data_IF_096112202383
#
_entry.id   IF_096112202383
#
_cell.length_a   1.000
_cell.length_b   1.000
_cell.length_c   1.000
_cell.angle_alpha   90.00
_cell.angle_beta   90.00
_cell.angle_gamma   90.00
#
_symmetry.space_group_name_H-M   'P 1'
#
loop_
_entity.id
_entity.type
_entity.pdbx_description
1 polymer ?
#
# COMPACT_ATOMS: atom_id res chain seq x y z
N UNK A 1 -2.71 -43.44 52.90
CA UNK A 1 -3.07 -42.90 51.86
C UNK A 1 -3.52 -41.24 52.09
N UNK A 2 -4.32 -41.33 52.88
CA UNK A 2 -5.01 -39.93 53.43
C UNK A 2 -4.39 -39.21 54.27
N UNK A 3 -3.23 -39.48 55.07
CA UNK A 3 -1.81 -38.83 55.17
C UNK A 3 -0.67 -38.17 54.39
N UNK A 4 -0.78 -38.50 53.07
CA UNK A 4 -0.28 -37.77 52.02
C UNK A 4 -0.33 -36.81 51.58
N UNK A 5 -1.88 -37.16 51.27
CA UNK A 5 -2.55 -35.81 50.63
C UNK A 5 -2.74 -35.14 51.30
N UNK A 6 -2.53 -34.99 52.69
CA UNK A 6 -2.91 -33.63 53.34
C UNK A 6 -1.68 -33.04 53.33
N UNK A 7 -0.77 -34.04 53.31
CA UNK A 7 1.06 -33.18 53.77
C UNK A 7 1.11 -32.35 52.07
N UNK A 8 0.77 -33.14 51.10
CA UNK A 8 0.93 -32.37 49.62
C UNK A 8 -0.40 -31.23 49.45
N UNK A 9 -1.55 -31.13 50.04
CA UNK A 9 -2.22 -30.11 50.11
C UNK A 9 -1.55 -28.33 50.91
N UNK A 10 -0.84 -29.03 52.18
CA UNK A 10 -0.24 -28.47 53.25
C UNK A 10 0.81 -27.68 52.18
N UNK A 11 1.70 -28.53 51.57
CA UNK A 11 2.76 -28.12 50.42
C UNK A 11 2.25 -27.16 49.44
N UNK A 12 1.24 -27.43 48.60
CA UNK A 12 0.73 -26.80 48.01
C UNK A 12 -0.26 -25.21 48.39
N UNK A 13 -0.56 -25.27 49.54
CA UNK A 13 -0.95 -24.06 50.29
C UNK A 13 0.54 -22.99 50.44
N UNK A 14 1.23 -24.07 50.76
CA UNK A 14 2.95 -23.49 51.06
C UNK A 14 3.50 -22.66 50.63
N UNK A 15 3.49 -23.27 48.94
CA UNK A 15 4.05 -23.20 47.98
C UNK A 15 3.08 -21.76 46.85
N UNK A 16 2.15 -21.82 47.25
CA UNK A 16 0.98 -20.52 47.08
C UNK A 16 1.14 -19.54 47.62
N UNK A 17 1.27 -19.19 49.25
CA UNK A 17 1.28 -18.42 50.17
C UNK A 17 2.89 -17.86 49.52
N UNK A 18 3.78 -18.25 49.14
CA UNK A 18 5.24 -18.07 49.17
C UNK A 18 5.29 -17.32 47.52
N UNK A 19 4.60 -17.67 46.33
CA UNK A 19 3.94 -17.13 45.10
C UNK A 19 3.25 -15.88 45.10
N UNK A 20 2.40 -15.33 46.27
CA UNK A 20 1.30 -14.72 46.57
C UNK A 20 2.71 -13.36 47.37
N UNK A 21 3.73 -13.82 48.18
CA UNK A 21 4.30 -13.20 49.23
C UNK A 21 5.84 -12.64 48.10
N UNK A 22 6.18 -13.29 47.01
CA UNK A 22 6.89 -13.31 45.87
C UNK A 22 6.26 -12.05 44.70
N UNK A 23 5.09 -12.32 44.85
CA UNK A 23 3.76 -11.41 43.56
C UNK A 23 3.65 -9.83 44.56
N UNK A 24 3.55 -10.01 45.53
CA UNK A 24 3.60 -8.84 46.57
C UNK A 24 4.55 -7.78 46.90
N UNK A 25 5.67 -8.59 46.98
CA UNK A 25 7.18 -8.21 46.59
C UNK A 25 7.37 -7.66 45.47
N UNK A 26 7.40 -8.16 44.48
CA UNK A 26 7.52 -8.05 43.11
C UNK A 26 6.72 -6.33 42.70
N UNK A 27 5.32 -6.50 43.36
CA UNK A 27 4.43 -5.59 43.18
C UNK A 27 4.81 -3.85 43.32
N UNK A 28 5.28 -4.69 44.57
CA UNK A 28 5.60 -3.25 45.82
C UNK A 28 6.99 -2.30 45.33
N UNK A 29 8.29 -4.02 44.89
CA UNK A 29 9.05 -3.64 43.96
C UNK A 29 8.74 -2.46 42.42
N UNK A 30 7.71 -2.79 41.69
CA UNK A 30 7.40 -2.30 40.56
C UNK A 30 6.60 -0.70 41.05
N UNK A 31 6.11 -0.53 42.01
CA UNK A 31 5.35 0.56 42.67
C UNK A 31 6.48 1.43 43.12
N UNK A 32 7.65 1.09 44.22
CA UNK A 32 8.92 1.59 44.15
C UNK A 32 8.98 1.92 43.23
N UNK A 33 9.87 1.44 42.45
CA UNK A 33 10.21 1.90 41.15
C UNK A 33 9.50 3.32 40.23
N UNK A 34 8.24 2.68 40.27
CA UNK A 34 7.02 3.52 39.48
C UNK A 34 7.07 5.10 40.43
N UNK A 35 7.07 5.06 41.58
CA UNK A 35 7.54 6.06 42.53
C UNK A 35 8.75 6.94 42.18
N UNK A 36 9.71 5.89 42.40
CA UNK A 36 11.47 6.13 41.98
C UNK A 36 11.45 6.86 40.51
N UNK A 37 10.90 6.51 40.09
CA UNK A 37 10.79 7.54 38.35
C UNK A 37 10.29 8.56 38.28
N UNK A 38 9.34 8.40 38.91
CA UNK A 38 8.16 9.63 39.28
C UNK A 38 8.72 11.00 40.14
N UNK A 39 9.49 10.14 40.84
CA UNK A 39 10.37 11.39 41.74
C UNK A 39 12.08 11.58 41.56
N UNK A 40 12.19 10.79 40.94
CA UNK A 40 14.01 11.12 40.42
C UNK A 40 13.93 12.65 39.55
N UNK A 41 14.93 13.37 39.88
CA UNK A 41 14.74 14.67 39.02
C UNK A 41 15.27 13.90 37.63
N UNK A 42 14.29 14.05 36.97
CA UNK A 42 14.69 13.71 35.37
C UNK A 42 15.76 15.59 35.46
N UNK A 43 16.75 14.54 34.26
CA UNK A 43 17.62 15.75 33.41
C UNK A 43 16.47 16.50 32.89
N UNK A 44 16.72 17.93 32.84
CA UNK A 44 16.31 18.96 32.12
C UNK A 44 16.35 18.28 30.88
N UNK A 45 15.40 17.30 30.44
CA UNK A 45 14.91 17.07 28.67
C UNK A 45 15.26 18.86 28.33
N UNK A 46 15.53 19.27 27.12
CA UNK A 46 15.60 20.54 26.56
C UNK A 46 14.29 20.75 26.64
N UNK A 47 13.79 21.59 27.00
CA UNK A 47 12.10 21.97 27.70
C UNK A 47 11.15 21.24 26.47
N UNK A 48 10.79 20.07 26.73
CA UNK A 48 8.98 20.22 26.10
C UNK A 48 8.21 20.92 27.07
N UNK A 49 8.52 22.12 26.60
CA UNK A 49 7.26 23.16 27.56
C UNK A 49 6.01 22.19 26.68
N UNK A 50 5.20 22.37 28.17
CA UNK A 50 3.73 21.93 28.08
C UNK A 50 3.17 22.68 27.17
N UNK A 51 2.42 22.29 26.14
CA UNK A 51 2.10 22.64 24.81
C UNK A 51 0.98 23.86 25.66
N UNK A 52 1.88 24.96 25.61
CA UNK A 52 0.91 26.00 26.13
C UNK A 52 -0.77 26.34 25.56
N UNK A 53 -1.62 26.11 26.09
CA UNK A 53 -2.86 26.38 25.20
C UNK A 53 -2.67 27.14 24.10
N UNK A 54 -3.03 26.90 23.03
CA UNK A 54 -2.74 27.62 21.14
C UNK A 54 -3.46 29.24 21.35
N UNK A 55 -2.70 30.41 21.79
CA UNK A 55 -3.46 31.24 21.83
C UNK A 55 -3.63 31.79 20.29
N UNK A 56 -5.09 31.09 19.62
CA UNK A 56 -5.66 31.41 18.34
C UNK A 56 -6.30 32.64 18.86
N UNK A 57 -6.43 33.47 19.28
CA UNK A 57 -6.86 34.82 19.59
C UNK A 57 -5.59 35.95 18.52
N UNK A 58 -4.73 35.68 18.73
CA UNK A 58 -3.67 36.45 18.32
C UNK A 58 -2.70 35.68 17.75
N UNK A 59 -2.80 34.47 16.89
CA UNK A 59 -2.09 33.94 15.91
C UNK A 59 -1.89 34.33 14.65
N UNK A 60 -0.44 35.34 14.59
CA UNK A 60 -0.39 35.58 12.91
C UNK A 60 -0.83 34.44 11.93
N UNK A 61 -1.89 34.42 11.13
CA UNK A 61 -1.66 34.04 9.90
C UNK A 61 -0.52 34.29 9.09
N UNK A 62 0.43 32.97 8.40
CA UNK A 62 0.99 32.70 7.46
C UNK A 62 0.47 32.76 6.14
N UNK A 63 0.48 34.17 6.39
CA UNK A 63 -0.26 34.60 4.66
C UNK A 63 0.66 34.78 3.60
N UNK A 64 2.13 33.71 3.75
CA UNK A 64 2.71 34.07 2.77
C UNK A 64 2.93 32.49 3.15
N UNK A 65 3.12 31.37 3.77
CA UNK A 65 2.82 30.05 3.60
C UNK A 65 1.25 29.50 2.63
N UNK A 66 -0.04 30.52 3.35
CA UNK A 66 -0.87 31.05 2.59
C UNK A 66 -0.85 30.83 1.32
N UNK A 67 -0.15 32.23 1.25
CA UNK A 67 0.19 32.14 -0.79
C UNK A 67 0.82 31.33 -1.24
N UNK A 68 1.91 30.84 -1.27
CA UNK A 68 2.86 29.70 -1.28
C UNK A 68 2.08 28.05 -1.73
N UNK A 69 1.32 27.86 -0.77
CA UNK A 69 0.09 26.65 -0.87
C UNK A 69 -0.86 26.85 -1.71
N UNK A 70 -1.51 28.05 -1.78
CA UNK A 70 -2.35 28.14 -2.52
C UNK A 70 -1.92 28.51 -4.00
N UNK A 71 -0.27 29.17 -4.45
CA UNK A 71 -0.05 29.35 -5.66
C UNK A 71 0.88 27.81 -6.15
N UNK A 72 0.92 27.29 -5.22
CA UNK A 72 1.48 25.66 -5.44
C UNK A 72 0.08 24.63 -5.97
N UNK A 73 -1.05 24.91 -5.38
CA UNK A 73 -2.91 24.45 -5.38
C UNK A 73 -2.86 24.72 -6.81
N UNK A 74 -2.25 26.11 -7.42
CA UNK A 74 -3.42 26.72 -8.37
C UNK A 74 -2.38 26.44 -9.57
N UNK A 75 -1.08 26.30 -9.21
CA UNK A 75 -0.03 25.39 -10.05
C UNK A 75 -0.79 24.45 -10.72
N UNK A 76 -0.88 23.50 -9.62
CA UNK A 76 -1.25 22.21 -10.57
C UNK A 76 -2.76 22.32 -11.50
N UNK A 77 -3.46 23.33 -11.56
CA UNK A 77 -4.79 23.37 -12.07
C UNK A 77 -5.07 24.04 -13.76
N UNK A 78 -3.82 24.66 -14.29
CA UNK A 78 -3.84 24.44 -15.93
C UNK A 78 -2.25 23.91 -16.76
N UNK A 79 -1.47 23.71 -15.79
CA UNK A 79 -0.16 23.06 -16.59
C UNK A 79 -0.15 21.85 -16.16
N UNK A 80 -0.95 20.87 -16.37
CA UNK A 80 0.00 19.28 -15.91
C UNK A 80 0.19 19.08 -17.11
N UNK A 81 1.34 18.86 -17.32
CA UNK A 81 2.25 18.33 -18.69
C UNK A 81 1.34 17.05 -19.27
N UNK A 82 0.83 16.69 -20.56
CA UNK A 82 -0.10 15.41 -20.75
C UNK A 82 1.04 14.10 -20.81
N UNK A 83 0.55 13.45 -20.34
CA UNK A 83 1.25 11.95 -19.68
C UNK A 83 2.43 10.97 -20.94
N UNK A 84 1.50 12.01 -22.12
CA UNK A 84 1.53 11.57 -23.59
C UNK A 84 3.05 11.95 -23.96
N UNK A 85 3.06 13.23 -23.33
CA UNK A 85 4.58 14.06 -23.82
C UNK A 85 5.45 13.78 -22.16
N UNK A 86 5.47 13.39 -21.81
CA UNK A 86 6.47 12.77 -20.31
C UNK A 86 6.56 11.82 -20.86
N UNK A 87 5.87 10.57 -21.31
CA UNK A 87 6.26 9.43 -21.91
C UNK A 87 6.99 9.52 -23.74
N UNK A 88 7.16 10.27 -23.92
CA UNK A 88 7.66 10.79 -25.29
C UNK A 88 8.82 11.50 -24.94
N UNK A 89 9.27 11.90 -23.76
CA UNK A 89 10.15 12.86 -22.95
C UNK A 89 11.08 11.68 -23.40
N UNK A 90 12.61 12.24 -24.25
CA UNK A 90 13.89 11.29 -24.17
C UNK A 90 14.30 10.92 -22.77
N UNK A 91 14.47 12.01 -21.52
CA UNK A 91 15.19 11.81 -20.68
C UNK A 91 14.18 10.90 -19.45
N UNK A 92 12.98 10.98 -19.40
CA UNK A 92 12.43 10.33 -18.95
C UNK A 92 11.91 8.53 -19.31
N UNK A 93 11.51 8.60 -20.69
CA UNK A 93 11.46 7.40 -21.61
C UNK A 93 11.67 5.94 -21.04
N UNK A 94 13.44 6.31 -20.77
CA UNK A 94 14.03 5.26 -20.61
C UNK A 94 13.76 4.44 -19.04
N UNK A 95 13.35 5.11 -18.41
CA UNK A 95 12.48 4.61 -16.88
C UNK A 95 11.61 4.20 -16.81
N UNK A 96 10.85 4.87 -17.63
CA UNK A 96 9.40 4.33 -17.66
C UNK A 96 9.71 3.40 -18.33
N UNK A 97 10.32 2.51 -19.05
CA UNK A 97 10.28 1.36 -20.07
C UNK A 97 10.82 0.34 -19.14
N UNK A 98 11.77 0.78 -18.41
CA UNK A 98 12.67 0.25 -17.42
C UNK A 98 11.78 -0.22 -15.98
N UNK A 99 10.92 0.34 -15.42
CA UNK A 99 10.00 0.48 -14.94
C UNK A 99 8.79 -0.83 -15.19
N UNK A 100 8.05 -0.43 -16.71
CA UNK A 100 7.20 -0.87 -17.09
C UNK A 100 7.57 -2.42 -17.30
N UNK A 101 8.70 -2.39 -17.98
CA UNK A 101 9.22 -4.34 -18.13
C UNK A 101 9.88 -4.45 -16.82
N UNK A 102 10.08 -4.33 -15.61
CA UNK A 102 10.24 -5.11 -14.66
C UNK A 102 9.12 -5.42 -13.65
N UNK A 103 7.62 -4.39 -13.94
CA UNK A 103 6.54 -5.23 -12.99
C UNK A 103 5.90 -5.98 -13.99
N UNK A 104 5.96 -6.04 -15.51
CA UNK A 104 5.38 -6.69 -16.37
C UNK A 104 6.19 -8.02 -16.49
N UNK A 105 7.47 -7.88 -16.67
CA UNK A 105 8.67 -9.22 -16.69
C UNK A 105 8.28 -10.14 -15.21
N UNK A 106 7.88 -9.61 -13.76
CA UNK A 106 7.65 -9.97 -12.80
C UNK A 106 6.38 -10.76 -12.73
N UNK A 107 4.81 -9.78 -12.84
CA UNK A 107 3.55 -9.88 -13.13
C UNK A 107 3.39 -11.05 -13.97
N UNK A 108 4.22 -11.65 -15.35
CA UNK A 108 3.47 -12.47 -15.95
C UNK A 108 4.93 -13.32 -15.89
N UNK A 109 5.79 -13.54 -14.97
CA UNK A 109 6.45 -14.73 -14.87
C UNK A 109 6.11 -15.79 -15.34
N UNK A 110 4.92 -16.21 -14.60
CA UNK A 110 4.12 -17.52 -14.85
C UNK A 110 2.85 -16.95 -15.44
N UNK A 111 2.80 -17.04 -16.55
CA UNK A 111 1.30 -17.00 -17.04
C UNK A 111 0.49 -17.50 -17.18
N UNK A 112 0.71 -18.96 -16.62
CA UNK A 112 -0.45 -19.69 -16.11
C UNK A 112 -1.48 -19.64 -14.67
N UNK A 113 -0.32 -19.51 -13.48
CA UNK A 113 -0.39 -18.93 -12.60
C UNK A 113 -1.02 -18.06 -12.33
N UNK A 114 -0.75 -16.99 -12.99
CA UNK A 114 -1.38 -15.51 -13.16
C UNK A 114 -2.64 -15.60 -13.66
N UNK A 115 -3.04 -16.64 -14.85
CA UNK A 115 -4.18 -16.59 -15.09
C UNK A 115 -5.25 -16.63 -14.12
N UNK A 116 -4.81 -17.77 -13.34
CA UNK A 116 -5.61 -18.11 -11.96
C UNK A 116 -5.64 -17.38 -10.90
N UNK A 117 -4.76 -16.54 -10.73
CA UNK A 117 -5.01 -15.63 -9.84
C UNK A 117 -5.88 -14.27 -10.16
N UNK A 118 -5.75 -14.34 -11.36
CA UNK A 118 -6.52 -12.94 -11.63
C UNK A 118 -8.03 -13.61 -11.96
N UNK A 119 -8.32 -15.01 -12.37
CA UNK A 119 -9.64 -15.28 -12.35
C UNK A 119 -10.41 -15.24 -10.77
N UNK A 120 -9.63 -15.76 -9.69
CA UNK A 120 -9.95 -15.54 -8.36
C UNK A 120 -9.84 -14.33 -7.53
N UNK A 121 -9.51 -13.07 -7.90
CA UNK A 121 -9.82 -12.21 -7.95
C UNK A 121 -10.03 -11.29 -8.56
N UNK A 122 -11.22 -11.94 -9.62
CA UNK A 122 -11.90 -10.72 -10.28
C UNK A 122 -11.09 -9.38 -11.06
N UNK A 123 -10.04 -9.82 -11.79
CA UNK A 123 -9.39 -9.21 -11.94
C UNK A 123 -8.39 -9.53 -13.48
N UNK A 124 -8.26 -8.51 -14.63
CA UNK A 124 -7.94 -8.86 -15.62
C UNK A 124 -6.59 -8.36 -16.25
N UNK A 125 -5.76 -7.96 -15.20
CA UNK A 125 -4.11 -8.16 -15.30
C UNK A 125 -3.60 -6.62 -15.45
N UNK A 126 -2.85 -6.76 -16.47
CA UNK A 126 -2.18 -5.28 -16.85
C UNK A 126 -2.98 -5.04 -18.46
N UNK A 127 -2.90 -4.03 -18.61
CA UNK A 127 -2.48 -3.64 -19.78
C UNK A 127 -2.07 -3.49 -21.14
N UNK A 128 -2.09 -3.45 -22.81
CA UNK A 128 -1.40 -3.42 -22.92
C UNK A 128 -0.08 -2.33 -22.93
N UNK A 129 1.41 -2.55 -23.15
CA UNK A 129 1.79 -1.26 -23.08
C UNK A 129 1.77 -0.52 -23.61
N UNK A 130 1.86 0.75 -23.08
CA UNK A 130 1.52 2.00 -23.83
C UNK A 130 2.21 2.42 -25.19
N UNK A 131 1.25 2.70 -25.96
CA UNK A 131 1.93 2.49 -27.64
C UNK A 131 3.55 3.93 -27.60
N UNK A 132 3.50 4.74 -26.81
CA UNK A 132 4.73 5.68 -26.93
C UNK A 132 6.00 4.92 -26.23
N UNK A 133 5.96 3.48 -25.57
CA UNK A 133 6.84 2.77 -25.07
C UNK A 133 7.52 1.98 -25.82
N UNK A 134 6.64 1.62 -26.49
CA UNK A 134 6.85 0.49 -27.52
C UNK A 134 8.06 0.91 -28.30
N UNK A 135 9.24 0.04 -28.47
CA UNK A 135 10.31 0.23 -29.13
C UNK A 135 11.40 0.72 -28.59
N UNK A 136 12.24 0.84 -29.62
CA UNK A 136 13.40 1.86 -29.11
C UNK A 136 13.88 3.13 -29.31
N UNK A 137 12.97 3.43 -30.65
CA UNK A 137 13.07 4.33 -31.37
C UNK A 137 12.16 5.84 -30.05
N UNK A 138 12.82 6.75 -30.92
CA UNK A 138 11.79 7.94 -30.27
C UNK A 138 10.30 7.95 -30.94
N UNK A 139 9.41 8.38 -30.18
CA UNK A 139 7.96 8.39 -31.17
C UNK A 139 7.81 9.71 -31.66
N UNK A 140 7.23 9.66 -32.79
CA UNK A 140 7.32 10.90 -33.29
C UNK A 140 6.08 12.29 -32.56
N UNK A 141 6.58 13.42 -32.88
CA UNK A 141 5.76 14.45 -32.23
C UNK A 141 3.96 13.87 -32.56
N UNK A 142 3.74 13.74 -33.91
CA UNK A 142 2.74 13.39 -34.60
C UNK A 142 2.14 11.67 -34.41
N UNK A 143 2.94 10.90 -33.54
CA UNK A 143 2.68 9.82 -32.98
C UNK A 143 2.11 10.03 -31.01
N UNK A 144 2.46 11.22 -30.83
CA UNK A 144 2.18 11.76 -29.41
C UNK A 144 0.93 12.59 -29.45
N UNK A 145 0.90 13.77 -30.27
CA UNK A 145 -0.17 13.96 -30.66
C UNK A 145 -1.17 13.14 -30.84
N UNK A 146 -1.26 12.16 -31.80
CA UNK A 146 -2.01 11.11 -31.73
C UNK A 146 -3.08 10.75 -30.75
N UNK A 147 -1.84 10.31 -30.04
CA UNK A 147 -2.46 9.12 -28.93
C UNK A 147 -3.50 10.99 -27.21
N UNK A 148 -2.48 11.65 -27.15
CA UNK A 148 -3.00 12.99 -26.79
C UNK A 148 -5.12 13.08 -27.48
N UNK A 149 -5.00 12.98 -28.64
CA UNK A 149 -5.88 13.19 -29.26
C UNK A 149 -7.23 11.95 -28.81
N UNK A 150 -5.94 10.39 -29.07
CA UNK A 150 -7.50 9.40 -28.50
C UNK A 150 -7.46 9.76 -27.08
N UNK A 151 -7.15 9.96 -26.05
CA UNK A 151 -7.20 10.11 -24.77
C UNK A 151 -8.38 11.52 -24.48
N UNK A 152 -8.23 12.51 -25.17
CA UNK A 152 -9.27 13.46 -25.18
C UNK A 152 -10.52 12.99 -25.94
N UNK A 153 -10.77 12.28 -26.70
CA UNK A 153 -11.69 11.85 -27.26
C UNK A 153 -12.75 10.50 -26.21
N UNK A 154 -11.57 10.06 -25.44
CA UNK A 154 -12.25 8.46 -24.30
C UNK A 154 -12.68 9.85 -22.95
N UNK A 155 -12.30 11.04 -23.10
CA UNK A 155 -12.60 11.67 -21.74
C UNK A 155 -13.74 12.32 -22.11
N UNK A 156 -14.34 12.90 -24.00
CA UNK A 156 -14.50 13.64 -23.86
C UNK A 156 -16.13 13.18 -24.37
N UNK A 157 -16.27 11.43 -24.54
CA UNK A 157 -17.38 11.01 -24.97
C UNK A 157 -17.95 10.52 -23.63
N UNK A 158 -19.62 10.84 -23.65
CA UNK A 158 -20.28 10.57 -22.32
C UNK A 158 -20.80 9.57 -22.19
N UNK A 159 -20.91 8.64 -21.02
CA UNK A 159 -21.98 8.04 -21.12
C UNK A 159 -22.07 5.80 -20.72
N UNK A 160 -20.30 4.91 -21.27
CA UNK A 160 -20.39 4.07 -21.35
C UNK A 160 -18.43 4.23 -21.90
N UNK A 161 -18.06 2.81 -21.20
CA UNK A 161 -17.15 2.45 -21.98
C UNK A 161 -16.66 2.31 -23.37
N UNK A 162 -17.79 2.08 -23.86
CA UNK A 162 -18.03 1.49 -25.25
C UNK A 162 -17.96 2.94 -26.35
N UNK A 163 -19.15 3.87 -25.65
CA UNK A 163 -18.16 5.13 -26.39
C UNK A 163 -17.41 5.23 -26.84
N UNK A 164 -16.86 5.64 -25.71
CA UNK A 164 -15.29 5.68 -25.12
C UNK A 164 -14.37 5.77 -26.46
N UNK A 165 -14.26 4.18 -26.18
CA UNK A 165 -13.13 3.19 -27.13
C UNK A 165 -13.88 3.24 -28.59
N UNK A 166 -15.08 3.48 -29.20
CA UNK A 166 -15.59 4.12 -30.42
C UNK A 166 -14.99 5.33 -30.75
N UNK A 167 -15.02 5.97 -29.69
CA UNK A 167 -14.62 8.00 -30.07
C UNK A 167 -13.14 7.62 -30.20
N UNK A 168 -12.47 6.85 -29.45
CA UNK A 168 -10.74 6.98 -29.82
C UNK A 168 -10.59 6.05 -31.16
N UNK A 169 -11.26 4.58 -31.01
CA UNK A 169 -11.38 4.37 -32.83
C UNK A 169 -11.85 5.07 -34.10
N UNK A 170 -12.56 6.04 -34.15
CA UNK A 170 -12.58 7.02 -34.80
C UNK A 170 -11.52 7.87 -35.35
N UNK A 171 -10.95 8.45 -34.11
CA UNK A 171 -9.44 9.52 -34.19
C UNK A 171 -8.49 8.28 -34.90
N UNK A 172 -8.29 7.31 -34.05
CA UNK A 172 -7.04 6.03 -34.62
C UNK A 172 -7.43 5.94 -36.50
N UNK A 173 -8.90 5.91 -36.97
CA UNK A 173 -9.28 5.50 -38.09
C UNK A 173 -9.09 6.46 -39.10
N UNK A 174 -8.98 7.68 -38.62
CA UNK A 174 -9.38 9.09 -39.10
C UNK A 174 -7.32 9.52 -39.12
N UNK A 175 -6.56 8.90 -38.32
CA UNK A 175 -5.60 9.10 -38.66
C UNK A 175 -4.46 7.93 -39.35
N UNK A 176 -4.98 7.10 -39.66
CA UNK A 176 -4.47 5.92 -40.51
C UNK A 176 -5.09 6.35 -41.71
N UNK A 177 -6.25 6.60 -42.24
CA UNK A 177 -6.90 7.00 -43.31
C UNK A 177 -5.78 8.06 -43.77
N UNK A 178 -5.19 9.26 -43.29
CA UNK A 178 -4.13 10.50 -43.33
C UNK A 178 -3.25 10.16 -43.81
N UNK A 179 -2.54 9.13 -43.08
CA UNK A 179 -1.74 8.47 -43.10
C UNK A 179 -1.51 7.57 -44.82
N UNK A 180 -2.73 6.43 -45.26
CA UNK A 180 -2.96 5.86 -46.16
C UNK A 180 -2.53 7.02 -47.79
N UNK A 181 -3.53 7.89 -47.25
CA UNK A 181 -3.65 9.39 -48.70
C UNK A 181 -2.31 9.76 -48.69
N UNK A 182 -2.25 9.41 -48.08
CA UNK A 182 -0.28 10.52 -47.97
C UNK A 182 0.75 9.27 -48.68
N UNK A 183 0.08 7.94 -48.43
CA UNK A 183 1.57 6.87 -49.42
C UNK A 183 0.57 6.44 -50.33
N UNK A 184 -0.35 7.27 -51.24
CA UNK A 184 -1.42 6.29 -52.32
C UNK A 184 -0.41 5.73 -53.16
N UNK A 185 1.06 5.67 -53.83
CA UNK A 185 1.46 5.08 -54.65
C UNK A 185 1.68 3.71 -54.46
N UNK A 186 2.27 3.37 -53.14
CA UNK A 186 2.89 2.26 -53.10
C UNK A 186 1.68 1.11 -52.33
N UNK A 187 0.37 1.39 -51.98
CA UNK A 187 -0.56 0.89 -51.22
C UNK A 187 -1.40 -0.43 -51.79
N UNK A 188 -1.45 -0.49 -53.26
CA UNK A 188 -2.31 -1.71 -53.62
C UNK A 188 -2.03 -3.02 -53.33
N UNK A 189 -1.03 -3.52 -52.82
CA UNK A 189 -0.23 -4.62 -52.65
C UNK A 189 -1.40 -5.13 -51.43
N UNK A 190 -1.64 -3.83 -50.43
CA UNK A 190 -1.71 -5.01 -48.80
C UNK A 190 -3.03 -4.82 -48.41
N UNK A 191 -3.93 -4.66 -48.79
CA UNK A 191 -5.55 -4.43 -48.63
C UNK A 191 -6.07 -5.52 -48.46
N UNK A 192 -4.97 -7.03 -48.90
CA UNK A 192 -5.76 -8.55 -48.58
C UNK A 192 -5.39 -8.65 -47.41
N UNK A 193 -4.63 -8.55 -46.98
CA UNK A 193 -3.56 -8.96 -45.60
C UNK A 193 -4.68 -8.06 -44.04
N UNK A 194 -5.21 -7.09 -44.02
CA UNK A 194 -5.74 -6.10 -43.09
C UNK A 194 -6.95 -6.91 -42.73
N UNK A 195 -7.79 -7.29 -43.99
CA UNK A 195 -9.33 -7.62 -43.66
C UNK A 195 -9.36 -9.26 -43.09
N UNK A 196 -8.42 -9.68 -42.76
CA UNK A 196 -8.23 -10.77 -42.22
C UNK A 196 -7.95 -10.88 -40.89
N UNK A 197 -7.22 -9.55 -40.12
CA UNK A 197 -6.97 -9.44 -39.15
C UNK A 197 -7.80 -8.68 -38.24
N UNK A 198 -9.32 -8.11 -39.12
CA UNK A 198 -10.33 -7.44 -38.50
C UNK A 198 -11.40 -8.25 -38.22
N UNK A 199 -11.28 -9.66 -39.08
CA UNK A 199 -12.34 -10.42 -38.53
C UNK A 199 -11.92 -11.41 -37.54
N UNK A 200 -10.48 -11.49 -37.02
CA UNK A 200 -9.98 -12.01 -35.69
C UNK A 200 -9.91 -11.30 -34.28
N UNK A 201 -9.95 -9.63 -34.71
CA UNK A 201 -10.30 -8.79 -33.51
C UNK A 201 -11.94 -8.85 -33.23
N UNK A 202 -12.85 -8.90 -34.06
CA UNK A 202 -14.14 -9.07 -33.87
C UNK A 202 -14.69 -10.74 -32.94
N UNK A 203 -14.06 -11.52 -33.40
CA UNK A 203 -14.01 -13.14 -32.77
C UNK A 203 -13.35 -12.65 -31.43
N UNK A 204 -12.45 -12.11 -31.12
CA UNK A 204 -12.28 -11.59 -29.79
C UNK A 204 -12.81 -10.94 -28.69
N UNK A 205 -13.93 -9.87 -29.73
CA UNK A 205 -14.47 -9.24 -29.07
C UNK A 205 -16.07 -9.98 -28.76
N UNK A 206 -16.42 -10.89 -29.47
CA UNK A 206 -17.39 -11.94 -28.69
C UNK A 206 -17.28 -12.80 -27.31
N UNK A 207 -16.05 -12.90 -27.36
CA UNK A 207 -15.48 -13.48 -26.17
C UNK A 207 -15.31 -12.66 -24.73
N UNK A 208 -15.35 -11.56 -24.80
CA UNK A 208 -15.68 -10.50 -23.61
C UNK A 208 -17.09 -10.63 -23.15
N UNK A 209 -18.02 -11.08 -23.54
CA UNK A 209 -19.50 -10.95 -23.36
C UNK A 209 -19.97 -11.61 -21.74
N UNK A 210 -18.92 -12.17 -20.93
CA UNK A 210 -18.94 -12.78 -19.69
C UNK A 210 -17.89 -11.99 -18.67
N UNK A 211 -17.26 -10.79 -19.42
CA UNK A 211 -16.28 -9.78 -18.51
C UNK A 211 -16.94 -8.61 -17.70
N UNK A 212 -18.53 -8.27 -17.66
CA UNK A 212 -19.22 -7.12 -17.44
C UNK A 212 -18.67 -7.11 -15.67
N UNK A 213 -18.42 -7.82 -14.93
CA UNK A 213 -18.14 -7.78 -13.60
C UNK A 213 -16.55 -7.81 -12.81
N UNK A 214 -15.48 -7.67 -14.34
CA UNK A 214 -14.02 -7.94 -13.71
C UNK A 214 -13.53 -6.36 -13.44
N UNK A 215 -13.05 -6.73 -13.02
CA UNK A 215 -12.26 -4.89 -12.30
C UNK A 215 -11.31 -4.96 -13.81
N UNK A 216 -11.11 -3.20 -14.58
CA UNK A 216 -10.47 -2.97 -15.34
C UNK A 216 -8.98 -3.53 -14.81
N UNK A 217 -8.62 -3.76 -16.64
CA UNK A 217 -6.93 -3.76 -16.54
C UNK A 217 -6.51 -2.32 -15.93
N UNK A 218 -5.08 -2.85 -15.47
CA UNK A 218 -4.11 -1.75 -14.43
C UNK A 218 -3.63 -1.28 -16.11
N UNK A 219 -3.97 -0.19 -15.83
CA UNK A 219 -2.35 0.69 -16.98
C UNK A 219 -1.62 1.36 -16.29
N UNK A 220 -0.37 0.65 -15.96
CA UNK A 220 1.01 0.94 -15.29
C UNK A 220 1.75 2.40 -16.03
N UNK A 221 1.57 2.72 -17.09
CA UNK A 221 1.51 4.10 -17.58
C UNK A 221 1.08 5.35 -17.02
N UNK A 222 -0.22 4.80 -16.57
CA UNK A 222 -1.40 6.03 -16.10
C UNK A 222 -0.53 6.06 -14.57
N UNK A 223 -0.93 4.57 -14.12
CA UNK A 223 -0.24 4.62 -12.24
C UNK A 223 1.12 4.88 -11.66
N UNK A 224 1.81 4.96 -12.61
CA UNK A 224 3.46 5.30 -12.61
C UNK A 224 3.69 6.78 -12.81
N UNK A 225 2.56 7.78 -13.78
CA UNK A 225 2.73 8.51 -14.48
C UNK A 225 1.73 9.42 -12.75
N UNK A 226 0.72 9.07 -12.51
CA UNK A 226 0.12 9.47 -11.53
C UNK A 226 0.62 9.80 -10.17
N UNK A 227 1.23 9.14 -9.53
CA UNK A 227 2.43 8.89 -8.80
C UNK A 227 3.62 10.07 -9.06
N UNK A 228 4.09 9.85 -10.06
CA UNK A 228 4.94 10.95 -10.16
C UNK A 228 4.92 12.29 -9.91
N UNK A 229 3.61 12.61 -10.82
CA UNK A 229 2.99 13.79 -10.72
C UNK A 229 2.34 13.94 -9.20
N UNK A 230 2.03 12.88 -8.56
CA UNK A 230 2.04 13.47 -7.02
C UNK A 230 3.17 13.96 -6.55
N UNK A 231 3.95 13.63 -6.79
CA UNK A 231 5.09 13.56 -5.68
C UNK A 231 5.52 15.05 -6.61
N UNK A 232 5.64 15.33 -7.99
CA UNK A 232 5.95 16.72 -8.43
C UNK A 232 5.09 17.92 -7.07
N UNK A 233 3.69 17.67 -7.25
CA UNK A 233 2.98 18.28 -6.04
C UNK A 233 3.08 18.00 -5.02
N UNK A 234 3.62 17.24 -4.57
CA UNK A 234 4.29 17.29 -3.12
C UNK A 234 5.91 17.49 -2.42
N UNK A 235 6.67 17.84 -3.17
CA UNK A 235 7.92 17.91 -3.17
C UNK A 235 8.49 19.02 -4.41
N UNK A 236 7.92 19.07 -5.14
CA UNK A 236 7.94 20.64 -6.14
C UNK A 236 8.72 20.12 -7.18
N UNK A 237 9.31 21.00 -7.94
CA UNK A 237 9.76 20.86 -9.35
C UNK A 237 11.23 19.92 -9.33
N UNK A 238 11.31 19.08 -10.59
CA UNK A 238 12.61 18.18 -10.46
C UNK A 238 12.36 16.84 -9.56
N UNK A 239 11.29 16.69 -8.47
CA UNK A 239 11.01 15.60 -8.16
C UNK A 239 9.75 14.51 -9.07
N UNK A 240 9.35 14.28 -9.89
CA UNK A 240 8.46 13.77 -11.05
C UNK A 240 9.95 12.91 -11.60
N UNK A 241 10.82 13.48 -12.31
CA UNK A 241 11.72 13.05 -12.83
C UNK A 241 13.11 12.33 -11.97
N UNK A 242 13.38 12.69 -11.06
CA UNK A 242 13.66 12.18 -9.60
C UNK A 242 13.05 10.70 -9.31
N UNK A 243 12.26 11.34 -9.10
CA UNK A 243 10.63 9.46 -8.23
C UNK A 243 10.73 8.54 -9.58
N UNK A 244 10.70 8.79 -10.96
CA UNK A 244 10.59 8.24 -12.07
C UNK A 244 12.33 7.51 -12.14
N UNK A 245 13.49 8.18 -12.14
CA UNK A 245 14.54 7.36 -11.91
C UNK A 245 15.27 6.80 -10.51
N UNK A 246 14.28 6.82 -10.19
CA UNK A 246 14.69 6.47 -8.66
C UNK A 246 13.93 4.93 -8.57
N UNK A 247 12.52 5.14 -9.40
CA UNK A 247 11.63 3.71 -9.53
C UNK A 247 12.36 2.23 -10.11
N UNK A 248 12.91 2.30 -11.07
CA UNK A 248 13.64 0.87 -11.69
C UNK A 248 14.46 0.38 -10.58
N UNK A 249 15.45 1.05 -9.85
CA UNK A 249 16.29 0.40 -8.86
C UNK A 249 15.31 0.07 -7.73
N UNK A 250 14.54 0.86 -7.41
CA UNK A 250 13.53 0.16 -6.31
C UNK A 250 13.11 -0.94 -6.67
N UNK A 251 12.37 -1.20 -7.79
CA UNK A 251 12.02 -2.36 -8.30
C UNK A 251 12.92 -3.65 -8.12
N UNK A 252 13.88 -3.30 -9.10
CA UNK A 252 15.19 -4.48 -8.84
C UNK A 252 14.97 -5.03 -7.68
N UNK A 253 15.36 -4.46 -6.55
CA UNK A 253 15.43 -4.51 -4.85
C UNK A 253 14.58 -5.26 -5.06
N UNK A 254 13.34 -5.32 -4.74
CA UNK A 254 11.98 -5.60 -4.07
C UNK A 254 12.23 -6.31 -4.96
N UNK A 255 11.85 -6.53 -6.16
CA UNK A 255 11.55 -8.08 -6.78
C UNK A 255 12.10 -8.76 -7.31
N UNK A 256 13.58 -8.60 -6.61
CA UNK A 256 15.29 -9.72 -6.83
C UNK A 256 14.87 -9.71 -5.10
N UNK A 257 13.93 -9.68 -4.05
CA UNK A 257 14.07 -10.40 -2.78
C UNK A 257 12.91 -12.01 -2.85
N UNK A 258 13.44 -12.73 -3.02
CA UNK A 258 12.85 -14.21 -3.27
C UNK A 258 12.10 -14.42 -1.88
N UNK A 259 11.79 -13.66 -1.14
CA UNK A 259 10.61 -13.57 0.12
C UNK A 259 9.47 -12.83 -0.22
N UNK A 260 9.54 -12.06 -0.65
CA UNK A 260 8.80 -10.71 -0.93
C UNK A 260 8.27 -11.20 -2.30
N UNK A 261 9.26 -12.03 -3.19
CA UNK A 261 8.85 -11.94 -4.45
C UNK A 261 7.58 -13.31 -4.52
N UNK A 262 7.89 -14.23 -3.35
CA UNK A 262 6.83 -15.54 -3.44
C UNK A 262 5.39 -14.68 -2.97
N UNK A 263 5.31 -14.39 -2.15
CA UNK A 263 4.34 -13.45 -1.63
C UNK A 263 3.68 -12.60 -2.35
N UNK A 264 3.91 -11.57 -3.40
CA UNK A 264 3.79 -10.87 -4.46
C UNK A 264 3.16 -11.31 -5.37
N UNK A 265 3.43 -13.09 -5.70
CA UNK A 265 3.16 -14.11 -7.08
C UNK A 265 2.22 -14.05 -6.13
N UNK A 266 1.41 -14.42 -5.02
CA UNK A 266 0.07 -14.36 -4.80
C UNK A 266 -0.75 -13.83 -5.16
N UNK A 267 -0.66 -12.39 -5.17
CA UNK A 267 -1.53 -11.23 -5.76
C UNK A 267 -2.00 -10.85 -6.87
N UNK A 268 -3.04 -10.26 -6.66
CA UNK A 268 -3.42 -9.67 -8.47
C UNK A 268 -2.66 -8.84 -8.70
N UNK A 269 -2.53 -8.69 -10.33
CA UNK A 269 -1.50 -7.41 -10.71
C UNK A 269 -1.77 -5.63 -10.18
N UNK A 270 -3.84 -5.60 -10.57
CA UNK A 270 -4.04 -4.68 -9.33
C UNK A 270 -3.34 -4.28 -7.94
N UNK A 271 -3.15 -5.48 -6.99
CA UNK A 271 -2.56 -5.47 -5.68
C UNK A 271 -0.93 -5.58 -5.94
N UNK A 272 -0.41 -5.79 -6.84
CA UNK A 272 0.78 -6.07 -6.92
C UNK A 272 1.52 -4.33 -7.08
N UNK A 273 0.50 -3.83 -8.09
CA UNK A 273 1.40 -2.38 -8.49
C UNK A 273 1.12 -1.38 -7.69
N UNK A 274 -0.12 -1.52 -7.05
CA UNK A 274 -0.81 -0.70 -5.92
C UNK A 274 -0.09 -0.99 -4.80
N UNK A 275 0.64 -2.12 -4.14
CA UNK A 275 1.44 -2.05 -3.06
C UNK A 275 2.89 -1.53 -3.67
N UNK A 276 3.54 -1.94 -4.90
CA UNK A 276 4.79 -1.41 -4.69
C UNK A 276 4.67 -0.06 -5.06
N UNK A 277 4.00 0.78 -5.92
CA UNK A 277 3.81 1.95 -5.94
C UNK A 277 3.69 2.97 -4.73
N UNK A 278 2.74 2.33 -4.12
CA UNK A 278 2.23 2.81 -2.77
C UNK A 278 3.80 2.71 -1.78
N UNK A 279 4.20 1.64 -1.56
CA UNK A 279 5.17 1.51 -0.69
C UNK A 279 6.57 2.58 -1.20
N UNK A 280 6.63 2.12 -2.93
CA UNK A 280 7.91 3.04 -3.32
C UNK A 280 7.71 4.73 -3.45
N UNK A 281 6.18 5.25 -3.15
CA UNK A 281 5.74 6.57 -2.95
C UNK A 281 5.80 7.10 -1.49
N UNK A 282 5.88 6.21 -0.33
CA UNK A 282 6.03 6.79 0.85
C UNK A 282 7.61 6.26 1.37
N UNK A 283 8.48 5.55 0.75
CA UNK A 283 9.93 5.03 0.74
C UNK A 283 10.97 6.50 0.24
N UNK A 284 9.36 7.51 -1.03
CA UNK A 284 10.20 8.98 -1.45
C UNK A 284 9.89 9.92 -0.59
N UNK A 285 8.81 10.00 -0.30
CA UNK A 285 7.83 11.08 0.50
C UNK A 285 9.19 10.82 2.04
N UNK A 286 9.73 10.04 2.54
CA UNK A 286 10.76 9.92 3.46
C UNK A 286 11.88 10.26 3.57
N UNK A 287 12.31 10.13 2.10
CA UNK A 287 13.60 10.32 1.54
C UNK A 287 13.37 12.32 1.57
N UNK A 288 12.21 12.47 0.81
CA UNK A 288 12.41 13.95 1.02
C UNK A 288 11.96 14.78 1.94
N UNK A 289 11.89 14.16 3.39
CA UNK A 289 11.33 14.23 4.28
C UNK A 289 12.79 14.90 4.95
N UNK A 290 13.78 13.76 4.81
CA UNK A 290 14.82 13.98 5.06
C UNK A 290 16.10 15.18 4.46
N UNK A 291 15.87 14.87 3.07
CA UNK A 291 16.55 16.10 2.52
C UNK A 291 16.03 17.49 2.78
N UNK A 292 14.60 17.69 3.33
CA UNK A 292 14.29 19.30 3.92
C UNK A 292 14.63 19.01 5.32
N UNK A 293 15.57 18.39 6.28
CA UNK A 293 16.19 17.88 7.31
C UNK A 293 15.28 17.55 8.25
N UNK A 294 14.37 17.36 8.13
CA UNK A 294 12.68 16.57 9.13
C UNK A 294 13.71 15.27 9.25
N UNK A 295 13.68 14.81 10.63
CA UNK A 295 13.25 13.68 11.18
C UNK A 295 12.40 12.42 11.29
N UNK A 296 11.88 12.21 10.31
CA UNK A 296 10.64 11.01 9.76
C UNK A 296 10.69 9.93 10.77
N UNK A 297 11.96 9.37 11.65
CA UNK A 297 12.17 8.31 12.33
C UNK A 297 12.22 8.68 13.89
N UNK A 298 12.02 10.01 14.45
CA UNK A 298 11.45 10.76 15.62
C UNK A 298 10.18 10.24 16.07
N UNK A 299 9.04 10.27 15.20
CA UNK A 299 7.88 9.94 15.51
C UNK A 299 8.20 7.93 15.17
N UNK A 300 8.08 7.20 15.74
CA UNK A 300 8.16 6.47 15.76
C UNK A 300 7.33 6.48 17.07
N UNK A 301 5.83 5.91 16.69
CA UNK A 301 4.81 5.53 17.61
C UNK A 301 5.58 3.92 18.44
N UNK A 302 6.22 4.48 19.68
CA UNK A 302 6.79 2.99 20.06
C UNK A 302 5.74 2.31 20.32
N UNK A 303 4.80 1.52 19.96
CA UNK A 303 3.58 0.80 20.42
C UNK A 303 4.07 -0.75 21.16
N UNK A 304 5.53 -1.07 21.06
CA UNK A 304 6.91 -1.84 21.45
C UNK A 304 7.04 -1.32 22.68
N UNK A 305 6.58 -0.27 23.75
CA UNK A 305 6.80 0.03 24.93
C UNK A 305 6.63 -0.88 25.39
N UNK A 306 7.57 -1.41 26.60
CA UNK A 306 7.74 -2.61 27.62
C UNK A 306 6.93 -2.31 28.46
N UNK A 307 5.86 -1.28 28.78
CA UNK A 307 4.75 -1.35 29.56
C UNK A 307 3.79 -2.55 28.51
N UNK A 308 3.29 -2.18 27.48
CA UNK A 308 2.63 -3.39 27.05
C UNK A 308 3.19 -5.10 26.70
N UNK A 309 4.12 -4.80 26.92
CA UNK A 309 4.70 -6.89 27.06
C UNK A 309 4.17 -6.37 29.22
N UNK A 310 4.51 -5.62 30.04
CA UNK A 310 4.44 -5.44 30.92
C UNK A 310 2.45 -5.78 31.34
N UNK A 311 2.30 -5.20 31.06
CA UNK A 311 0.65 -4.98 31.29
C UNK A 311 -0.08 -6.63 30.65
N UNK A 312 0.26 -6.89 29.36
CA UNK A 312 0.32 -8.72 29.13
C UNK A 312 0.73 -9.38 30.13
N UNK A 313 1.75 -9.28 30.49
CA UNK A 313 2.03 -10.46 31.41
C UNK A 313 1.50 -10.37 32.84
N UNK A 314 1.44 -8.73 33.30
CA UNK A 314 0.38 -8.83 34.44
C UNK A 314 -1.02 -9.04 34.36
N UNK A 315 -1.46 -9.49 33.16
CA UNK A 315 -3.00 -9.48 32.94
C UNK A 315 -2.98 -11.25 32.91
N UNK A 316 -2.14 -11.89 32.21
CA UNK A 316 -1.50 -13.55 32.46
C UNK A 316 -1.56 -13.95 33.68
N UNK A 317 -0.97 -13.25 34.12
CA UNK A 317 -0.96 -13.64 35.94
C UNK A 317 -1.82 -13.63 36.81
N UNK A 318 -2.68 -12.93 36.63
CA UNK A 318 -3.79 -12.21 37.20
C UNK A 318 -4.68 -13.37 37.03
N UNK A 319 -4.71 -13.67 35.53
CA UNK A 319 -5.58 -15.09 34.92
C UNK A 319 -5.51 -16.00 35.75
N UNK A 320 -4.06 -16.60 36.11
CA UNK A 320 -3.95 -17.71 36.37
C UNK A 320 -4.16 -17.99 37.93
N UNK A 321 -3.93 -16.78 38.73
CA UNK A 321 -4.10 -16.65 40.24
C UNK A 321 -6.01 -16.94 40.47
N UNK A 322 -6.91 -16.58 39.36
CA UNK A 322 -7.89 -16.25 39.22
C UNK A 322 -8.59 -17.59 38.80
N UNK A 323 -7.84 -18.92 37.83
CA UNK A 323 -8.06 -19.94 37.45
C UNK A 323 -7.89 -20.77 38.94
N UNK A 324 -6.83 -20.67 39.67
CA UNK A 324 -5.66 -21.58 40.53
C UNK A 324 -7.23 -21.16 41.89
N UNK A 325 -7.54 -19.87 42.09
CA UNK A 325 -9.22 -20.06 43.00
C UNK A 325 -10.19 -20.15 43.04
N UNK A 326 -10.33 -20.04 41.59
CA UNK A 326 -11.77 -21.25 41.19
C UNK A 326 -11.76 -22.70 41.45
N UNK A 327 -10.45 -23.12 41.03
CA UNK A 327 -10.19 -24.25 41.59
C UNK A 327 -10.27 -25.17 42.81
N UNK A 328 -9.74 -24.34 43.75
CA UNK A 328 -9.94 -24.19 44.81
C UNK A 328 -11.59 -24.54 45.78
N UNK A 329 -12.26 -23.54 45.00
CA UNK A 329 -13.39 -22.99 45.63
C UNK A 329 -13.96 -23.77 44.79
N UNK A 330 -14.14 -24.74 43.43
CA UNK A 330 -14.81 -26.04 43.14
C UNK A 330 -14.34 -26.69 43.53
N UNK A 331 -13.13 -27.45 44.51
CA UNK A 331 -13.05 -28.40 45.29
C UNK A 331 -13.24 -28.73 46.82
N UNK A 332 -13.20 -27.16 47.02
CA UNK A 332 -14.42 -27.02 48.82
C UNK A 332 -15.76 -27.34 48.14
N UNK A 333 -16.37 -26.81 47.36
CA UNK A 333 -17.78 -27.14 46.98
C UNK A 333 -18.19 -28.63 46.69
N UNK A 334 -17.11 -29.35 45.95
CA UNK A 334 -17.35 -30.77 45.64
C UNK A 334 -17.11 -31.71 47.11
N UNK A 335 -16.08 -31.25 47.86
CA UNK A 335 -16.01 -31.48 49.38
C UNK A 335 -17.21 -31.45 50.33
N UNK A 336 -17.79 -30.56 50.01
CA UNK A 336 -19.05 -30.19 50.55
C UNK A 336 -20.69 -30.90 50.29
N UNK A 337 -20.28 -31.36 48.92
CA UNK A 337 -21.45 -32.05 48.92
C UNK A 337 -21.66 -33.76 49.26
N UNK A 338 -20.27 -34.05 49.58
CA UNK A 338 -20.13 -35.73 49.84
C UNK A 338 -21.05 -35.81 51.43
N UNK A 339 -20.82 -34.68 52.09
CA UNK A 339 -21.01 -34.39 53.77
C UNK A 339 -23.16 -34.14 53.92
N UNK A 340 -23.99 -34.36 53.00
CA UNK A 340 -24.90 -34.01 53.51
C UNK A 340 -25.69 -35.75 54.32
N UNK A 341 -25.59 -35.80 55.81
CA UNK A 341 -26.18 -37.06 56.08
C UNK A 341 -27.74 -37.48 55.43
N UNK A 342 -28.04 -38.26 55.20
CA UNK A 342 -29.47 -39.30 55.21
C UNK A 342 -30.30 -38.14 56.48
N UNK A 343 -31.40 -37.66 56.28
CA UNK A 343 -32.44 -37.32 57.00
C UNK A 343 -33.52 -38.45 56.68
N UNK A 344 -33.38 -39.72 57.20
CA UNK A 344 -34.54 -40.48 57.35
C UNK A 344 -35.48 -39.85 58.26
N UNK A 345 -37.05 -40.43 58.07
CA UNK A 345 -37.95 -40.62 58.67
C UNK A 345 -38.72 -39.29 59.84
#
# INVERSE_FOLDING_TARGET
MLTLLRRAEDLLIQVLRLVLLAFSIFVLFGMGHWIWDHYKPKKPDSATAGAAALNWKDAPYDLKYMEEETGRDLSGLGNAVPMEKRLADPALRPDFRKADGLLRGFIYRDAAARKRVEAENNSQGLDPVHPLLKGDALPSADDVNRQIKMREARENSCCDKEAADAAAAEVDAAWTARRISLTREDRMARAAADAAADAAMAAAAEASGEDAMRMDPVNLASEINDRAQAAETEHGEGSYAAYLKGLPAALEKVLGNESLAKKLQQQSAPQIVNTLLTNYTLSFDRTAAKLRGDNPDEEKWEFLGMDTAFATLLISCLVMVMMALVMFRMERHLRGIGTQPDQKS
#
